data_IF_503724174733
#
_entry.id   IF_503724174733
#
_cell.length_a   1.000
_cell.length_b   1.000
_cell.length_c   1.000
_cell.angle_alpha   90.00
_cell.angle_beta   90.00
_cell.angle_gamma   90.00
#
_symmetry.space_group_name_H-M   'P 1'
#
loop_
_entity.id
_entity.type
_entity.pdbx_description
1 polymer ?
#
# COMPACT_ATOMS: atom_id res chain seq x y z
N UNK A 1 5.60 -84.87 5.43
CA UNK A 1 5.98 -83.72 4.14
C UNK A 1 5.30 -83.25 4.45
N UNK A 2 4.83 -81.67 5.25
CA UNK A 2 3.97 -80.90 4.49
C UNK A 2 4.68 -79.30 4.02
N UNK A 3 4.32 -79.69 2.92
CA UNK A 3 4.36 -78.14 2.32
C UNK A 3 3.38 -77.01 2.26
N UNK A 4 4.58 -76.07 2.96
CA UNK A 4 3.88 -74.92 3.54
C UNK A 4 4.14 -73.96 1.94
N UNK A 5 2.59 -73.19 1.78
CA UNK A 5 2.69 -71.85 0.98
C UNK A 5 2.70 -71.03 1.42
N UNK A 6 3.43 -70.15 0.67
CA UNK A 6 3.48 -68.37 1.51
C UNK A 6 3.49 -67.89 -0.02
N UNK A 7 2.25 -67.39 0.93
CA UNK A 7 1.47 -66.05 0.41
C UNK A 7 2.39 -64.83 0.19
N UNK A 8 2.55 -64.57 -0.71
CA UNK A 8 3.22 -62.68 -0.98
C UNK A 8 2.16 -62.19 -0.92
N UNK A 9 1.55 -61.38 -0.46
CA UNK A 9 0.45 -60.16 -0.70
C UNK A 9 1.13 -58.79 -0.97
N UNK A 10 1.29 -58.61 -2.31
CA UNK A 10 1.85 -57.45 -2.77
C UNK A 10 0.66 -56.12 -2.27
N UNK A 11 1.68 -55.33 -1.53
CA UNK A 11 1.46 -54.27 -1.43
C UNK A 11 1.55 -52.82 -2.28
N UNK A 12 0.33 -52.43 -2.78
CA UNK A 12 0.23 -51.64 -4.27
C UNK A 12 0.27 -50.22 -3.30
N UNK A 13 1.70 -49.61 -3.28
CA UNK A 13 1.60 -48.33 -2.93
C UNK A 13 1.50 -47.20 -3.92
N UNK A 14 0.02 -46.48 -3.58
CA UNK A 14 -0.43 -45.77 -4.64
C UNK A 14 0.33 -44.49 -3.83
N UNK A 15 1.62 -43.85 -4.65
CA UNK A 15 1.76 -42.83 -4.74
C UNK A 15 1.03 -41.85 -5.40
N UNK A 16 0.37 -40.86 -4.64
CA UNK A 16 -0.14 -39.80 -4.97
C UNK A 16 0.66 -38.69 -4.81
N UNK A 17 1.15 -37.99 -6.18
CA UNK A 17 1.45 -37.20 -6.38
C UNK A 17 1.07 -36.02 -6.61
N UNK A 18 0.87 -35.53 -5.76
CA UNK A 18 0.32 -34.08 -5.48
C UNK A 18 1.27 -33.35 -6.28
N UNK A 19 0.61 -32.82 -7.55
CA UNK A 19 1.33 -32.04 -8.39
C UNK A 19 0.85 -30.51 -7.40
N UNK A 20 2.12 -30.27 -7.07
CA UNK A 20 1.96 -28.72 -6.24
C UNK A 20 2.19 -27.93 -7.80
N UNK A 21 1.18 -27.57 -8.11
CA UNK A 21 1.28 -26.55 -9.50
C UNK A 21 2.14 -25.52 -8.44
N UNK A 22 3.88 -24.99 -8.74
CA UNK A 22 3.95 -23.99 -8.30
C UNK A 22 3.38 -22.92 -9.44
N UNK A 23 2.18 -21.85 -9.11
CA UNK A 23 1.35 -20.86 -9.93
C UNK A 23 2.49 -19.80 -9.61
N UNK A 24 3.80 -19.70 -10.39
CA UNK A 24 4.64 -19.19 -10.62
C UNK A 24 3.52 -17.74 -10.46
N UNK A 25 3.87 -17.04 -9.81
CA UNK A 25 3.13 -15.15 -9.60
C UNK A 25 3.17 -14.60 -11.14
N UNK A 26 2.03 -15.13 -11.73
CA UNK A 26 2.27 -14.36 -12.88
C UNK A 26 2.47 -12.89 -13.46
N UNK A 27 3.71 -12.76 -13.91
CA UNK A 27 4.62 -11.44 -14.45
C UNK A 27 3.21 -10.27 -14.62
N UNK A 28 3.15 -9.23 -14.18
CA UNK A 28 2.48 -8.01 -14.73
C UNK A 28 2.53 -7.61 -16.27
N UNK A 29 1.58 -7.41 -16.58
CA UNK A 29 1.42 -6.79 -17.69
C UNK A 29 1.14 -4.97 -17.69
N UNK A 30 2.18 -4.52 -17.83
CA UNK A 30 2.11 -2.89 -18.08
C UNK A 30 0.93 -2.22 -18.98
N UNK A 31 1.08 -2.76 -19.87
CA UNK A 31 0.30 -2.29 -20.84
C UNK A 31 -1.02 -2.43 -20.54
N UNK A 32 -1.37 -3.58 -20.15
CA UNK A 32 -3.08 -3.81 -19.31
C UNK A 32 -3.09 -3.19 -18.17
N UNK A 33 -2.32 -2.66 -17.68
CA UNK A 33 -2.01 -2.01 -16.24
C UNK A 33 -2.74 -0.78 -16.85
N UNK A 34 -2.07 -0.19 -17.95
CA UNK A 34 -2.09 1.20 -18.92
C UNK A 34 -3.65 1.23 -18.99
N UNK A 35 -4.35 0.02 -20.02
CA UNK A 35 -5.52 0.16 -20.09
C UNK A 35 -6.32 0.39 -18.67
N UNK A 36 -6.33 -0.31 -17.90
CA UNK A 36 -7.21 -0.47 -16.37
C UNK A 36 -6.98 0.51 -15.54
N UNK A 37 -6.09 1.61 -15.90
CA UNK A 37 -5.56 3.00 -15.11
C UNK A 37 -6.73 3.80 -15.86
N UNK A 38 -6.67 3.95 -17.44
CA UNK A 38 -7.57 4.81 -18.28
C UNK A 38 -8.94 4.84 -17.99
N UNK A 39 -9.55 3.19 -17.90
CA UNK A 39 -10.94 3.12 -18.10
C UNK A 39 -11.31 3.78 -16.74
N UNK A 40 -10.67 3.26 -15.74
CA UNK A 40 -11.34 2.86 -14.17
C UNK A 40 -10.55 4.19 -13.59
N UNK A 41 -8.86 4.29 -13.50
CA UNK A 41 -8.53 5.20 -12.56
C UNK A 41 -8.25 6.71 -12.59
N UNK A 42 -8.43 6.47 -14.03
CA UNK A 42 -7.94 8.51 -14.91
C UNK A 42 -8.48 9.17 -14.09
N UNK A 43 -9.92 8.97 -14.15
CA UNK A 43 -10.92 10.59 -13.87
C UNK A 43 -10.16 10.98 -12.56
N UNK A 44 -9.54 10.39 -11.50
CA UNK A 44 -9.20 11.03 -9.72
C UNK A 44 -8.21 10.94 -9.73
N UNK A 45 -7.18 10.14 -10.56
CA UNK A 45 -5.90 9.35 -9.95
C UNK A 45 -4.91 10.13 -11.23
N UNK A 46 -5.73 10.85 -12.41
CA UNK A 46 -4.71 10.76 -13.32
C UNK A 46 -4.29 9.39 -14.22
N UNK A 47 -4.29 9.63 -15.65
CA UNK A 47 -3.64 8.68 -16.18
C UNK A 47 -2.58 7.73 -15.86
N UNK A 48 -1.43 8.78 -15.32
CA UNK A 48 -0.17 8.34 -15.23
C UNK A 48 0.05 7.76 -13.62
N UNK A 49 -1.15 8.24 -12.45
CA UNK A 49 -1.16 8.53 -11.37
C UNK A 49 -0.10 9.14 -10.68
N UNK A 50 -0.11 10.46 -11.52
CA UNK A 50 0.78 11.72 -11.20
C UNK A 50 -0.06 12.68 -9.93
N UNK A 51 -0.10 13.68 -9.97
CA UNK A 51 -0.41 14.97 -9.21
C UNK A 51 -1.60 14.99 -9.68
N UNK A 52 -2.90 15.14 -9.07
CA UNK A 52 -4.00 15.21 -9.59
C UNK A 52 -4.72 16.29 -8.14
N UNK A 53 -6.20 15.78 -7.87
CA UNK A 53 -6.99 16.57 -7.19
C UNK A 53 -6.37 16.39 -5.89
N UNK A 54 -5.99 17.53 -4.61
CA UNK A 54 -5.68 17.01 -3.83
C UNK A 54 -5.77 16.40 -2.75
N UNK A 55 -7.50 15.94 -2.93
CA UNK A 55 -8.05 14.93 -1.53
C UNK A 55 -7.85 13.28 -2.40
N UNK A 56 -7.23 13.15 -3.52
CA UNK A 56 -6.86 11.85 -4.38
C UNK A 56 -5.20 11.94 -4.09
N UNK A 57 -4.78 10.50 -3.82
CA UNK A 57 -3.49 10.21 -3.41
C UNK A 57 -2.83 9.91 -5.17
N UNK A 58 -1.34 10.53 -5.40
CA UNK A 58 -0.21 10.24 -5.80
C UNK A 58 -0.28 8.41 -5.92
N UNK A 59 -0.42 8.19 -7.03
CA UNK A 59 0.15 6.50 -7.21
C UNK A 59 1.17 6.27 -7.56
N UNK A 60 1.79 7.37 -8.77
CA UNK A 60 3.07 7.29 -9.39
C UNK A 60 4.13 6.68 -8.30
N UNK A 61 4.41 5.87 -8.62
CA UNK A 61 6.15 5.44 -7.97
C UNK A 61 5.99 4.84 -6.45
N UNK A 62 4.60 4.33 -6.34
CA UNK A 62 4.04 3.54 -5.02
C UNK A 62 4.45 2.14 -5.44
N UNK A 63 4.58 1.80 -4.11
CA UNK A 63 4.87 0.28 -4.30
C UNK A 63 3.69 -0.43 -4.69
N UNK A 64 4.37 -1.54 -5.88
CA UNK A 64 3.28 -2.48 -6.61
C UNK A 64 2.05 -3.48 -5.43
N UNK A 65 3.12 -4.11 -4.52
CA UNK A 65 2.24 -4.65 -3.51
C UNK A 65 1.62 -3.82 -2.29
N UNK A 66 2.29 -3.21 -1.80
CA UNK A 66 1.07 -1.66 -0.93
C UNK A 66 -0.59 -1.25 -2.49
N UNK A 67 -0.17 -0.75 -3.54
CA UNK A 67 -1.19 -0.50 -4.17
C UNK A 67 -2.71 -1.95 -4.20
N UNK A 68 -1.42 -3.08 -4.76
CA UNK A 68 -2.56 -4.28 -4.57
C UNK A 68 -3.26 -4.57 -3.02
N UNK A 69 -2.77 -4.29 -2.32
CA UNK A 69 -3.06 -4.61 -0.50
C UNK A 69 -4.66 -3.26 -0.81
N UNK A 70 -3.80 -2.23 -0.98
CA UNK A 70 -5.16 -1.33 -0.83
C UNK A 70 -6.10 -1.62 -1.51
N UNK A 71 -6.24 -1.90 -2.76
CA UNK A 71 -7.13 -2.17 -4.01
C UNK A 71 -7.82 -3.47 -3.26
N UNK A 72 -7.03 -4.52 -2.62
CA UNK A 72 -8.29 -5.60 -2.34
C UNK A 72 -9.15 -5.05 -0.72
N UNK A 73 -8.23 -4.00 -0.07
CA UNK A 73 -8.78 -3.71 1.05
C UNK A 73 -9.74 -3.09 0.60
N UNK A 74 -10.03 -2.39 -0.26
CA UNK A 74 -11.27 -1.72 -0.44
C UNK A 74 -12.75 -2.52 -1.09
N UNK A 75 -11.96 -3.52 -1.90
CA UNK A 75 -13.08 -4.28 -2.60
C UNK A 75 -13.52 -5.36 -1.78
N UNK A 76 -12.88 -5.37 -0.21
CA UNK A 76 -13.40 -6.63 1.03
C UNK A 76 -14.01 -5.56 1.94
N UNK A 77 -13.91 -4.09 1.33
CA UNK A 77 -14.53 -3.49 3.09
C UNK A 77 -13.74 -3.29 4.22
N UNK A 78 -12.56 -3.91 4.35
CA UNK A 78 -11.38 -3.54 5.22
C UNK A 78 -11.24 -2.04 5.76
N UNK A 79 -11.02 -1.37 4.16
CA UNK A 79 -10.67 0.18 4.33
C UNK A 79 -11.31 0.80 3.81
N UNK A 80 -12.57 1.54 4.89
CA UNK A 80 -13.67 2.50 4.19
C UNK A 80 -13.47 3.46 3.65
N UNK A 81 -13.85 3.19 2.10
CA UNK A 81 -14.47 4.08 1.19
C UNK A 81 -15.26 3.49 -0.29
N UNK A 82 -16.56 4.52 0.09
CA UNK A 82 -17.73 4.24 -1.04
C UNK A 82 -16.69 4.31 -2.44
N UNK A 83 -16.72 5.25 -2.73
CA UNK A 83 -16.00 5.33 -4.48
C UNK A 83 -14.91 4.76 -4.83
N UNK A 84 -14.10 4.18 -3.57
CA UNK A 84 -12.93 3.44 -3.59
C UNK A 84 -13.23 2.26 -4.18
N UNK A 85 -14.41 1.72 -3.17
CA UNK A 85 -15.01 0.22 -2.92
C UNK A 85 -15.79 -0.35 -4.24
N UNK A 86 -16.35 1.03 -4.84
CA UNK A 86 -17.28 1.01 -6.05
C UNK A 86 -15.90 0.40 -7.43
N UNK A 87 -15.22 1.64 -7.28
CA UNK A 87 -14.20 1.33 -8.33
C UNK A 87 -12.88 0.05 -8.37
N UNK A 88 -13.02 -0.62 -7.01
CA UNK A 88 -12.40 -2.05 -7.04
C UNK A 88 -13.04 -2.77 -7.08
N UNK A 89 -14.35 -3.08 -6.81
CA UNK A 89 -15.10 -3.87 -6.86
C UNK A 89 -14.84 -4.97 -8.13
N UNK A 90 -15.33 -4.31 -9.27
CA UNK A 90 -15.26 -4.94 -10.61
C UNK A 90 -13.95 -5.03 -10.88
N UNK A 91 -12.80 -5.08 -10.11
CA UNK A 91 -11.34 -5.59 -10.97
C UNK A 91 -11.30 -7.17 -10.11
N UNK A 92 -10.89 -7.81 -11.39
CA UNK A 92 -9.87 -9.08 -11.29
C UNK A 92 -8.92 -9.01 -10.42
N UNK A 93 -8.18 -9.90 -9.85
CA UNK A 93 -6.77 -10.03 -9.69
C UNK A 93 -5.71 -10.29 -10.40
N UNK A 94 -6.00 -10.25 -12.34
CA UNK A 94 -4.95 -9.53 -12.86
C UNK A 94 -5.16 -8.54 -13.12
N UNK A 95 -6.03 -7.32 -13.11
CA UNK A 95 -6.32 -6.16 -13.10
C UNK A 95 -5.46 -5.20 -12.14
N UNK A 96 -5.98 -6.05 -10.63
CA UNK A 96 -5.18 -5.62 -9.57
C UNK A 96 -3.82 -5.47 -9.44
N UNK A 97 -3.29 -7.06 -9.86
CA UNK A 97 -1.94 -6.68 -9.72
C UNK A 97 -1.12 -5.99 -11.66
N UNK A 98 -1.59 -5.97 -12.59
CA UNK A 98 -0.98 -5.16 -13.53
C UNK A 98 -1.35 -3.39 -13.49
N UNK A 99 -2.24 -3.32 -13.07
CA UNK A 99 -2.72 -1.49 -12.91
C UNK A 99 -1.62 -1.24 -11.54
N UNK A 100 -1.42 -2.01 -10.56
CA UNK A 100 -0.60 -2.08 -9.21
C UNK A 100 1.11 -1.42 -10.11
N UNK A 101 1.49 -2.87 -10.70
CA UNK A 101 2.73 -2.76 -11.15
C UNK A 101 3.14 -1.61 -12.12
N UNK A 102 1.59 -0.83 -13.34
CA UNK A 102 1.73 -0.04 -14.01
C UNK A 102 2.08 1.43 -13.07
N UNK A 103 1.54 1.60 -12.12
CA UNK A 103 1.43 2.79 -11.21
C UNK A 103 3.00 2.98 -10.72
N UNK A 104 3.55 1.66 -10.08
CA UNK A 104 5.05 1.73 -9.70
C UNK A 104 6.08 1.86 -11.03
N UNK A 105 5.85 1.16 -12.15
CA UNK A 105 6.87 1.39 -12.94
C UNK A 105 6.78 2.71 -13.16
N UNK A 106 6.09 3.78 -12.59
CA UNK A 106 6.37 5.21 -12.67
C UNK A 106 7.33 5.63 -12.07
N UNK A 107 7.92 7.04 -12.64
CA UNK A 107 8.85 7.37 -11.60
C UNK A 107 8.31 8.55 -11.04
N UNK A 108 8.28 8.89 -9.20
CA UNK A 108 7.67 9.87 -8.97
C UNK A 108 7.89 11.40 -8.99
N UNK A 109 7.55 11.57 -9.56
CA UNK A 109 7.74 13.32 -9.19
C UNK A 109 7.52 14.16 -7.63
N UNK A 110 8.60 14.97 -8.16
CA UNK A 110 9.06 15.78 -6.60
C UNK A 110 7.65 16.37 -6.12
N UNK A 111 7.51 16.57 -5.07
CA UNK A 111 6.38 17.90 -4.63
C UNK A 111 6.73 18.85 -3.66
N UNK A 112 5.93 19.29 -2.95
CA UNK A 112 6.36 21.14 -2.37
C UNK A 112 5.80 20.79 -0.87
N UNK A 113 6.42 21.65 0.25
CA UNK A 113 5.74 22.10 0.69
C UNK A 113 5.11 23.44 0.61
N UNK A 114 3.54 23.70 1.49
CA UNK A 114 3.15 24.65 1.03
C UNK A 114 3.47 25.92 1.86
N UNK A 115 3.94 25.42 3.43
CA UNK A 115 3.75 26.34 4.70
C UNK A 115 5.08 26.18 5.40
N UNK A 116 5.81 26.93 4.79
CA UNK A 116 7.47 26.96 5.40
C UNK A 116 7.07 27.04 7.19
N UNK A 117 6.13 27.49 7.29
CA UNK A 117 6.37 27.61 8.99
C UNK A 117 5.89 26.24 9.96
N UNK A 118 5.04 25.33 9.08
CA UNK A 118 4.81 23.97 9.53
C UNK A 118 6.30 23.35 9.07
N UNK A 119 7.40 23.01 8.39
CA UNK A 119 8.23 22.69 8.13
C UNK A 119 9.41 22.13 8.74
N UNK A 120 9.43 23.19 9.80
CA UNK A 120 10.14 22.90 11.11
C UNK A 120 9.61 21.97 12.32
N UNK A 121 8.45 22.10 12.55
CA UNK A 121 7.91 21.13 13.16
C UNK A 121 7.49 19.89 12.43
N UNK A 122 7.09 19.60 10.70
CA UNK A 122 7.08 18.50 10.43
C UNK A 122 8.22 17.47 10.27
N UNK A 123 9.68 18.11 10.11
CA UNK A 123 10.59 17.99 10.18
C UNK A 123 11.46 16.93 11.37
N UNK A 124 10.51 17.87 12.47
CA UNK A 124 11.35 17.31 13.89
C UNK A 124 10.39 16.03 14.08
N UNK A 125 8.90 16.25 14.10
CA UNK A 125 8.13 14.79 13.69
C UNK A 125 8.69 13.57 13.11
N UNK A 126 8.71 13.89 11.63
CA UNK A 126 9.28 13.16 10.96
C UNK A 126 10.95 12.22 11.25
N UNK A 127 12.06 13.04 11.31
CA UNK A 127 12.69 12.67 11.50
C UNK A 127 13.44 11.63 13.35
N UNK A 128 12.57 12.35 14.34
CA UNK A 128 12.89 12.57 15.49
C UNK A 128 11.47 11.61 16.52
N UNK A 129 10.32 11.83 15.61
CA UNK A 129 9.50 11.24 16.65
C UNK A 129 8.54 11.96 17.73
N UNK A 130 8.02 11.92 18.77
CA UNK A 130 7.62 12.55 19.84
C UNK A 130 7.70 12.12 21.07
N UNK A 131 8.94 12.03 21.49
CA UNK A 131 9.44 10.85 22.64
C UNK A 131 8.51 10.82 23.89
N UNK A 132 7.96 12.16 24.63
CA UNK A 132 7.12 12.38 25.36
C UNK A 132 6.24 11.36 25.78
N UNK A 133 5.23 10.99 24.06
CA UNK A 133 3.96 10.30 23.93
C UNK A 133 4.47 8.96 22.96
N UNK A 134 5.27 8.56 23.26
CA UNK A 134 5.86 7.57 22.40
C UNK A 134 5.29 7.71 20.97
N UNK A 135 5.72 8.55 19.95
CA UNK A 135 5.02 8.50 18.66
C UNK A 135 6.90 8.38 18.14
N UNK A 136 6.67 6.97 17.25
CA UNK A 136 8.09 7.24 17.07
C UNK A 136 8.63 7.79 15.78
N UNK A 137 9.59 7.86 15.27
CA UNK A 137 10.28 8.92 13.88
C UNK A 137 9.53 8.50 12.71
N UNK A 138 8.40 8.73 11.93
CA UNK A 138 8.20 8.13 10.79
C UNK A 138 8.93 8.08 9.59
N UNK A 139 10.01 8.71 9.74
CA UNK A 139 12.01 8.04 8.81
C UNK A 139 11.99 6.56 9.15
N UNK A 140 11.95 6.43 10.38
CA UNK A 140 12.50 4.92 10.59
C UNK A 140 11.34 3.95 10.21
N UNK A 141 10.25 3.78 9.63
CA UNK A 141 9.65 3.29 8.38
C UNK A 141 9.40 3.35 6.87
N UNK A 142 9.32 4.42 6.87
CA UNK A 142 8.62 5.60 5.40
C UNK A 142 9.83 6.09 5.16
N UNK A 143 11.12 5.32 5.64
CA UNK A 143 12.74 5.68 5.04
C UNK A 143 12.94 7.89 5.65
N UNK A 144 14.26 7.77 5.55
CA UNK A 144 14.34 9.20 5.68
C UNK A 144 14.28 10.19 4.85
N UNK A 145 13.97 9.97 2.86
CA UNK A 145 13.37 10.55 1.89
C UNK A 145 11.85 9.85 1.41
N UNK A 146 11.21 9.11 2.58
CA UNK A 146 9.99 8.47 2.21
C UNK A 146 9.78 7.47 1.06
N UNK A 147 10.63 7.91 0.82
CA UNK A 147 10.68 6.47 -0.52
C UNK A 147 9.91 4.85 0.21
N UNK A 148 9.96 4.74 1.98
CA UNK A 148 9.51 3.45 2.06
C UNK A 148 10.43 2.25 2.17
N UNK A 149 9.30 1.24 2.62
CA UNK A 149 10.13 -0.14 2.02
C UNK A 149 9.17 -1.44 1.37
N UNK A 150 9.64 -1.35 0.60
CA UNK A 150 8.81 -2.62 -0.13
C UNK A 150 8.39 -3.56 0.34
N UNK A 151 7.13 -3.79 -0.02
CA UNK A 151 6.01 -4.35 0.72
C UNK A 151 5.28 -4.37 2.55
N UNK A 152 6.34 -3.74 3.09
CA UNK A 152 5.59 -3.35 4.42
C UNK A 152 5.15 -1.66 4.54
N UNK A 153 5.76 -1.08 4.06
CA UNK A 153 5.95 0.91 4.37
C UNK A 153 5.65 1.05 2.85
N UNK A 154 4.60 1.81 2.88
CA UNK A 154 4.66 3.00 1.48
C UNK A 154 5.14 3.67 1.14
N UNK A 155 5.55 4.43 0.10
CA UNK A 155 6.16 5.51 -0.53
C UNK A 155 5.24 6.51 0.49
N UNK A 156 5.91 7.36 1.01
CA UNK A 156 5.17 8.64 1.89
C UNK A 156 5.77 10.38 0.69
N UNK A 157 7.21 10.30 0.42
CA UNK A 157 7.43 11.35 0.15
C UNK A 157 7.22 11.76 -0.97
N UNK A 158 6.82 13.30 -0.97
CA UNK A 158 5.94 14.15 -2.17
C UNK A 158 4.63 13.59 -2.38
N UNK A 159 3.90 13.17 -1.38
CA UNK A 159 2.61 12.46 -1.55
C UNK A 159 1.44 14.43 -1.41
N UNK A 160 0.26 14.06 -1.41
CA UNK A 160 -0.14 15.47 -1.48
C UNK A 160 -0.75 15.68 0.28
N UNK A 161 -0.40 16.69 0.22
CA UNK A 161 -0.39 17.31 2.26
C UNK A 161 -1.62 17.09 2.23
N UNK A 162 -2.87 17.29 1.60
CA UNK A 162 -3.86 16.93 2.49
C UNK A 162 -4.73 15.84 2.68
N UNK A 163 -4.14 14.94 1.47
CA UNK A 163 -4.33 13.40 1.97
C UNK A 163 -3.22 12.61 2.52
N UNK A 164 -2.53 13.51 3.07
CA UNK A 164 -1.49 12.60 4.09
C UNK A 164 -2.56 12.97 5.73
N UNK A 165 -2.95 14.68 5.58
CA UNK A 165 -3.92 14.56 6.75
C UNK A 165 -4.96 13.98 7.07
N UNK A 166 -5.12 14.04 5.73
CA UNK A 166 -6.75 13.25 6.11
C UNK A 166 -6.60 11.44 6.35
N UNK A 167 -5.29 10.90 5.75
CA UNK A 167 -5.10 9.51 6.48
C UNK A 167 -4.60 9.11 7.60
N UNK A 168 -3.69 10.36 7.77
CA UNK A 168 -3.48 10.21 9.57
C UNK A 168 -4.55 10.53 10.31
N UNK A 169 -5.62 11.68 10.01
CA UNK A 169 -7.07 11.98 10.85
C UNK A 169 -7.82 10.41 11.01
N UNK A 170 -7.83 9.71 9.78
CA UNK A 170 -8.64 8.58 9.64
C UNK A 170 -8.20 7.37 10.51
N UNK A 171 -7.02 7.54 10.43
CA UNK A 171 -6.31 6.23 11.55
C UNK A 171 -6.31 6.60 13.16
N UNK A 172 -6.57 7.87 13.28
CA UNK A 172 -6.86 8.31 15.08
C UNK A 172 -7.82 8.33 15.02
N UNK A 173 -8.68 8.69 14.50
CA UNK A 173 -10.34 8.23 14.55
C UNK A 173 -10.64 7.12 14.53
N UNK A 174 -9.99 6.16 13.36
CA UNK A 174 -10.24 4.73 13.30
C UNK A 174 -11.43 4.11 12.44
N UNK A 175 -11.73 5.23 11.73
CA UNK A 175 -12.06 5.31 10.38
C UNK A 175 -11.34 4.38 9.35
N UNK A 176 -10.14 4.50 9.20
CA UNK A 176 -8.76 3.55 8.63
C UNK A 176 -8.42 3.03 9.18
N UNK A 177 -8.93 1.30 9.78
CA UNK A 177 -7.88 0.59 10.63
C UNK A 177 -7.34 -0.42 10.01
N UNK A 178 -7.30 -0.40 8.88
CA UNK A 178 -6.36 -1.77 7.79
C UNK A 178 -5.11 -1.58 8.41
N UNK A 179 -4.38 -0.81 9.06
CA UNK A 179 -3.36 -0.89 9.68
C UNK A 179 -3.00 -0.45 10.91
N UNK A 180 -2.81 -1.63 11.99
CA UNK A 180 -2.56 -1.62 13.32
C UNK A 180 -1.99 -0.46 13.60
N UNK A 181 -0.43 -0.75 12.90
CA UNK A 181 0.68 0.28 13.47
C UNK A 181 0.31 1.45 13.23
N UNK A 182 -0.27 1.93 11.97
CA UNK A 182 -0.61 3.39 11.85
C UNK A 182 -1.76 3.60 12.78
N UNK A 183 -2.55 2.90 13.18
CA UNK A 183 -3.47 3.29 13.98
C UNK A 183 -2.99 3.49 15.12
N UNK A 184 -2.05 3.19 16.15
CA UNK A 184 -1.76 3.76 17.05
C UNK A 184 -0.74 4.42 16.96
N UNK A 185 0.15 4.72 16.43
CA UNK A 185 0.82 5.65 15.74
C UNK A 185 -0.04 7.16 15.73
N UNK A 186 -1.08 7.34 15.15
CA UNK A 186 -2.00 8.37 14.75
C UNK A 186 -2.61 8.56 15.87
N UNK A 187 -3.06 7.52 16.51
CA UNK A 187 -4.18 7.98 18.12
C UNK A 187 -3.31 8.90 18.95
N UNK A 188 -1.88 8.95 18.99
CA UNK A 188 -1.68 10.04 19.89
C UNK A 188 -1.06 11.43 19.36
N UNK A 189 -1.70 11.46 17.48
CA UNK A 189 -1.16 13.01 17.18
C UNK A 189 -2.09 13.83 17.64
N UNK A 190 -1.89 15.04 17.56
CA UNK A 190 -2.78 16.44 17.40
C UNK A 190 -2.95 16.87 15.98
N UNK A 191 -4.09 18.34 15.89
CA UNK A 191 -3.94 18.62 14.17
C UNK A 191 -3.00 18.96 14.29
N UNK A 192 -2.66 19.98 14.79
CA UNK A 192 -1.01 20.83 14.63
C UNK A 192 -0.12 19.60 14.47
N UNK A 193 0.34 18.87 14.50
CA UNK A 193 1.36 17.50 14.53
C UNK A 193 0.76 17.34 12.94
N UNK A 194 -0.22 16.49 12.85
CA UNK A 194 -0.78 15.80 11.45
C UNK A 194 -0.97 17.06 10.21
N UNK A 195 -1.29 18.27 10.35
CA UNK A 195 -0.95 19.16 9.68
C UNK A 195 0.21 19.59 8.92
N UNK A 196 1.57 19.48 10.15
CA UNK A 196 2.95 19.60 10.32
C UNK A 196 3.77 18.63 9.28
N UNK A 197 3.57 17.52 9.81
CA UNK A 197 4.22 16.59 9.33
C UNK A 197 3.18 15.88 7.43
N UNK A 198 2.12 16.02 7.48
CA UNK A 198 1.82 16.24 5.84
C UNK A 198 2.21 17.24 5.14
N UNK A 199 2.56 18.16 5.67
CA UNK A 199 2.69 19.55 5.00
C UNK A 199 4.97 19.28 4.46
N UNK A 200 5.49 18.51 5.54
CA UNK A 200 6.93 18.04 5.29
C UNK A 200 6.88 17.25 4.42
N UNK A 201 6.41 15.77 4.63
CA UNK A 201 6.01 14.55 3.69
C UNK A 201 5.71 15.19 2.26
N UNK A 202 5.06 15.99 1.79
CA UNK A 202 5.33 16.87 0.16
C UNK A 202 5.92 17.10 -0.07
N UNK A 203 6.73 17.73 0.65
CA UNK A 203 8.14 18.81 -0.11
C UNK A 203 9.30 17.47 0.57
N UNK A 204 8.90 16.20 1.20
CA UNK A 204 10.63 14.81 1.34
C UNK A 204 10.85 14.31 -0.12
N UNK A 205 12.03 14.61 -0.19
CA UNK A 205 12.31 14.08 -1.75
C UNK A 205 13.85 13.24 -0.93
#
# INVERSE_FOLDING_TARGET
MKTAACLFSGFLLFASAAALADEAAAKADLAKGGEVSARVCAACHTADGSRGSAANPILQGQHAEYLMKQLHDFKAGRRKSAVMQGMAAPLSEDDIRNVAAFYASKTAKPGFAHDKDLVELGQKIYRGGIADRSIPACAGCHSPDGSGIPVQYPRIGGQQAEYVAAQLTAFRAGARGNNPTMTVVAAKMNDAEIKAVADYVAGLR
#
